data_IF_282564311367
#
_entry.id   IF_282564311367
#
_cell.length_a   1.000
_cell.length_b   1.000
_cell.length_c   1.000
_cell.angle_alpha   90.00
_cell.angle_beta   90.00
_cell.angle_gamma   90.00
#
_symmetry.space_group_name_H-M   'P 1'
#
loop_
_entity.id
_entity.type
_entity.pdbx_description
1 polymer ?
#
# COMPACT_ATOMS: atom_id res chain seq x y z
N UNK A 1 4.94 -15.07 -5.33
CA UNK A 1 3.93 -14.00 -4.80
C UNK A 1 2.19 -15.20 -4.87
N UNK A 2 1.20 -14.78 -4.43
CA UNK A 2 -0.01 -15.71 -3.85
C UNK A 2 -1.00 -14.60 -4.68
N UNK A 3 -2.13 -14.91 -5.21
CA UNK A 3 -3.06 -13.97 -6.32
C UNK A 3 -4.17 -15.02 -5.78
N UNK A 4 -5.36 -14.39 -5.71
CA UNK A 4 -6.94 -14.74 -5.75
C UNK A 4 -6.98 -15.52 -7.56
N UNK A 5 -7.45 -16.68 -7.63
CA UNK A 5 -8.31 -16.89 -8.74
C UNK A 5 -9.73 -16.64 -8.88
N UNK A 6 -10.16 -15.62 -9.73
CA UNK A 6 -11.64 -15.05 -9.50
C UNK A 6 -12.08 -15.84 -10.72
N UNK A 7 -13.37 -16.69 -10.42
CA UNK A 7 -14.12 -17.28 -11.17
C UNK A 7 -14.78 -16.90 -11.76
N UNK A 8 -15.79 -15.93 -10.88
CA UNK A 8 -16.96 -15.67 -11.55
C UNK A 8 -16.83 -13.67 -11.04
N UNK A 9 -16.96 -13.04 -11.83
CA UNK A 9 -17.03 -11.49 -11.51
C UNK A 9 -17.67 -10.38 -11.70
N UNK A 10 -18.16 -9.46 -11.30
CA UNK A 10 -19.31 -8.57 -12.25
C UNK A 10 -18.67 -7.26 -13.26
N UNK A 11 -16.99 -7.69 -12.89
CA UNK A 11 -16.00 -6.76 -13.82
C UNK A 11 -14.80 -6.97 -13.71
N UNK A 12 -14.62 -7.06 -15.10
CA UNK A 12 -13.55 -8.26 -16.03
C UNK A 12 -12.30 -7.32 -16.00
N UNK A 13 -12.00 -6.41 -14.78
CA UNK A 13 -10.69 -6.04 -14.72
C UNK A 13 -10.11 -6.74 -13.59
N UNK A 14 -8.97 -7.29 -13.52
CA UNK A 14 -8.10 -7.92 -12.32
C UNK A 14 -7.25 -6.51 -11.11
N UNK A 15 -7.45 -7.01 -9.86
CA UNK A 15 -7.29 -5.88 -8.71
C UNK A 15 -5.67 -6.29 -8.27
N UNK A 16 -5.02 -5.14 -8.46
CA UNK A 16 -3.53 -5.23 -7.90
C UNK A 16 -3.26 -4.64 -6.38
N UNK A 17 -4.19 -5.28 -5.60
CA UNK A 17 -3.81 -4.70 -3.74
C UNK A 17 -1.94 -4.61 -4.06
N UNK A 18 -2.30 -3.07 -3.68
CA UNK A 18 -0.85 -2.70 -2.50
C UNK A 18 -0.86 -2.15 -1.79
N UNK A 19 -2.27 -2.35 -0.83
CA UNK A 19 -2.50 -2.03 0.71
C UNK A 19 -2.14 -2.89 1.57
N UNK A 20 -2.14 -2.75 3.30
CA UNK A 20 -1.79 -3.58 4.16
C UNK A 20 -1.94 -4.55 4.08
N UNK A 21 -1.45 -5.18 4.97
CA UNK A 21 -1.54 -7.01 5.02
C UNK A 21 -2.21 -6.29 5.77
N UNK A 22 -4.24 -6.62 6.20
CA UNK A 22 -5.19 -6.88 6.81
C UNK A 22 -5.60 -8.17 7.24
N UNK A 23 -5.91 -8.86 8.40
CA UNK A 23 -6.13 -9.99 8.92
C UNK A 23 -7.58 -10.56 8.65
N UNK A 24 -8.81 -9.03 7.73
CA UNK A 24 -10.17 -9.40 7.78
C UNK A 24 -10.50 -10.11 6.24
N UNK A 25 -9.63 -9.62 5.30
CA UNK A 25 -10.09 -9.99 3.90
C UNK A 25 -9.40 -11.40 3.76
N UNK A 26 -8.36 -12.17 3.95
CA UNK A 26 -8.29 -13.30 3.62
C UNK A 26 -8.71 -14.56 4.96
N UNK A 27 -9.60 -13.96 5.82
CA UNK A 27 -10.39 -14.85 7.10
C UNK A 27 -11.55 -15.36 6.67
N UNK A 28 -12.20 -14.61 5.72
CA UNK A 28 -13.38 -15.31 4.92
C UNK A 28 -13.79 -16.42 3.79
N UNK A 29 -12.51 -17.27 3.63
CA UNK A 29 -13.22 -18.42 2.90
C UNK A 29 -11.56 -19.45 3.04
N UNK A 30 -10.63 -18.81 3.66
CA UNK A 30 -9.32 -19.67 3.93
C UNK A 30 -9.84 -20.77 5.42
N UNK A 31 -9.40 -21.57 5.71
CA UNK A 31 -9.81 -22.30 6.52
C UNK A 31 -9.21 -21.94 8.24
N UNK A 32 -9.90 -22.38 9.38
CA UNK A 32 -9.42 -21.29 10.68
C UNK A 32 -8.01 -22.04 11.14
N UNK A 33 -7.39 -23.32 10.10
CA UNK A 33 -6.18 -23.42 11.04
C UNK A 33 -5.06 -22.93 10.21
N UNK A 34 -4.68 -21.74 9.27
CA UNK A 34 -3.70 -20.87 8.73
C UNK A 34 -3.67 -19.89 9.48
N UNK A 35 -2.81 -19.64 10.77
CA UNK A 35 -2.85 -17.94 11.17
C UNK A 35 -1.88 -17.31 10.52
N UNK A 36 -1.29 -17.29 9.09
CA UNK A 36 -0.33 -16.92 8.34
C UNK A 36 -1.08 -15.83 7.27
N UNK A 37 -0.83 -14.92 7.52
CA UNK A 37 -1.13 -13.70 6.63
C UNK A 37 -0.26 -13.90 5.39
N UNK A 38 -0.88 -14.01 4.33
CA UNK A 38 0.08 -13.96 3.43
C UNK A 38 0.81 -12.78 2.72
N UNK A 39 2.05 -12.75 2.24
CA UNK A 39 2.75 -11.55 2.50
C UNK A 39 1.74 -10.60 1.32
N UNK A 40 2.01 -9.38 1.35
CA UNK A 40 1.14 -8.60 0.17
C UNK A 40 2.39 -8.34 -0.95
N UNK A 41 2.03 -7.92 -2.14
CA UNK A 41 3.31 -7.47 -3.25
C UNK A 41 4.21 -7.19 -2.80
N UNK A 42 4.15 -6.10 -2.16
CA UNK A 42 5.79 -4.90 -1.69
C UNK A 42 6.35 -6.08 -0.61
N UNK A 43 5.42 -6.62 -0.11
CA UNK A 43 6.49 -7.59 1.11
C UNK A 43 6.92 -8.65 0.52
N UNK A 44 6.12 -9.39 -0.41
CA UNK A 44 7.01 -10.49 -0.85
C UNK A 44 8.25 -10.27 -1.70
N UNK A 45 8.13 -9.00 -2.47
CA UNK A 45 9.40 -8.11 -3.48
C UNK A 45 10.76 -7.98 -2.29
N UNK A 46 10.49 -7.68 -1.21
CA UNK A 46 11.18 -7.77 -0.33
C UNK A 46 12.23 -8.99 0.04
N UNK A 47 11.08 -9.86 0.22
CA UNK A 47 11.56 -11.52 0.65
C UNK A 47 12.39 -11.88 -1.03
N UNK A 48 11.86 -11.60 -1.91
CA UNK A 48 12.50 -12.23 -2.78
C UNK A 48 13.90 -11.25 -2.90
N UNK A 49 14.20 -10.40 -2.39
CA UNK A 49 15.82 -9.05 -2.59
C UNK A 49 15.22 -8.70 -3.74
N UNK A 50 13.95 -7.96 -4.28
CA UNK A 50 13.95 -7.09 -5.15
C UNK A 50 14.10 -5.57 -4.81
N UNK A 51 13.52 -5.22 -3.81
CA UNK A 51 13.59 -4.42 -2.93
C UNK A 51 13.94 -4.10 -1.47
N UNK A 52 14.15 -2.52 -1.18
CA UNK A 52 14.69 -2.59 0.63
C UNK A 52 13.35 -2.68 0.95
N UNK A 53 12.81 -1.91 1.32
CA UNK A 53 11.07 -1.21 2.08
C UNK A 53 10.05 -2.39 1.53
N UNK A 54 8.91 -2.86 1.69
CA UNK A 54 7.92 -2.67 1.13
C UNK A 54 6.85 -1.35 0.90
N UNK A 55 7.25 -0.27 0.02
CA UNK A 55 6.82 0.69 -0.09
C UNK A 55 6.33 1.08 -1.70
N UNK A 56 5.57 1.72 -1.95
CA UNK A 56 5.91 2.00 -3.58
C UNK A 56 5.26 3.98 -3.81
N UNK A 57 5.52 4.31 -5.08
CA UNK A 57 5.15 5.75 -5.26
C UNK A 57 4.42 5.49 -6.86
N UNK A 58 3.85 6.14 -6.87
CA UNK A 58 2.34 6.73 -7.71
C UNK A 58 2.31 8.01 -8.01
N UNK A 59 2.90 7.96 -9.79
CA UNK A 59 2.24 9.44 -10.25
C UNK A 59 1.59 8.94 -11.47
N UNK A 60 0.50 9.87 -11.40
CA UNK A 60 -0.50 9.29 -12.67
C UNK A 60 -0.50 10.59 -13.81
N UNK A 61 0.56 11.05 -14.12
CA UNK A 61 0.68 11.99 -14.82
C UNK A 61 -0.36 13.05 -15.08
N UNK A 62 -0.37 13.69 -16.29
CA UNK A 62 -1.30 14.78 -17.22
C UNK A 62 -2.77 13.88 -17.56
N UNK A 63 -3.54 14.89 -17.26
CA UNK A 63 -5.22 14.11 -17.89
C UNK A 63 -4.93 14.08 -19.47
N UNK A 64 -3.57 14.45 -20.27
CA UNK A 64 -3.41 14.26 -21.83
C UNK A 64 -2.77 13.01 -21.82
N UNK A 65 -2.25 12.38 -20.84
CA UNK A 65 -1.18 11.19 -20.89
C UNK A 65 -1.63 9.93 -20.77
N UNK A 66 -1.40 8.69 -21.83
CA UNK A 66 -2.08 7.67 -21.96
C UNK A 66 -1.70 6.50 -20.69
N UNK A 67 -0.61 7.06 -19.74
CA UNK A 67 -0.04 6.38 -18.82
C UNK A 67 0.88 6.74 -17.79
N UNK A 68 0.78 6.34 -16.56
CA UNK A 68 1.16 6.88 -15.32
C UNK A 68 1.89 5.82 -15.03
N UNK A 69 2.80 6.02 -13.70
CA UNK A 69 4.01 5.44 -13.41
C UNK A 69 3.61 4.67 -11.82
N UNK A 70 4.03 3.77 -11.97
CA UNK A 70 3.93 3.00 -10.64
C UNK A 70 5.59 2.38 -10.25
N UNK A 71 6.37 2.87 -9.11
CA UNK A 71 7.54 2.32 -8.78
C UNK A 71 7.15 1.78 -7.59
N UNK A 72 8.35 0.49 -7.41
CA UNK A 72 7.73 -0.05 -6.05
C UNK A 72 9.35 0.28 -5.20
N UNK A 73 9.74 -0.01 -3.87
CA UNK A 73 10.33 0.82 -3.30
C UNK A 73 11.46 1.62 -3.39
N UNK A 74 11.04 2.51 -4.71
CA UNK A 74 11.64 3.96 -4.39
C UNK A 74 11.14 5.12 -4.86
N UNK A 75 11.26 6.03 -5.16
CA UNK A 75 10.61 7.36 -5.46
C UNK A 75 11.47 8.01 -6.94
N UNK A 76 10.81 8.78 -7.08
CA UNK A 76 11.38 9.55 -8.50
C UNK A 76 11.18 11.20 -8.56
N UNK A 77 12.79 11.49 -7.60
CA UNK A 77 12.60 12.62 -7.72
C UNK A 77 12.30 14.18 -8.68
N UNK A 78 12.49 13.31 -9.67
CA UNK A 78 12.49 14.15 -11.00
C UNK A 78 10.88 14.67 -11.59
N UNK A 79 9.58 14.01 -10.88
CA UNK A 79 8.55 13.85 -10.90
C UNK A 79 7.36 14.61 -10.29
N UNK A 80 8.44 15.42 -9.34
CA UNK A 80 7.49 16.64 -8.33
C UNK A 80 8.02 18.15 -7.88
N UNK A 81 7.75 18.74 -7.74
CA UNK A 81 8.09 19.54 -7.05
C UNK A 81 7.71 20.31 -5.69
N UNK A 82 8.62 20.92 -5.46
CA UNK A 82 9.12 21.32 -4.02
C UNK A 82 8.93 20.25 -2.72
N UNK A 83 9.07 20.58 -1.70
CA UNK A 83 9.49 19.21 -0.51
C UNK A 83 7.90 18.21 -0.39
N UNK A 84 8.73 16.82 -0.52
CA UNK A 84 8.13 15.78 -0.17
C UNK A 84 7.47 15.87 1.03
N UNK A 85 6.22 16.15 1.71
CA UNK A 85 5.92 16.12 2.81
C UNK A 85 5.36 14.54 2.79
N UNK A 86 5.96 13.90 4.12
CA UNK A 86 5.73 12.92 4.92
C UNK A 86 4.95 12.93 6.38
N UNK A 87 4.24 11.91 6.74
CA UNK A 87 2.98 11.90 7.85
C UNK A 87 2.74 10.16 8.03
N UNK A 88 2.40 10.05 9.22
CA UNK A 88 2.48 8.59 9.43
C UNK A 88 0.57 8.66 9.26
N UNK A 89 0.06 7.29 8.46
CA UNK A 89 -1.94 7.20 7.98
C UNK A 89 -1.94 6.49 9.50
N UNK A 90 -3.59 7.36 9.73
CA UNK A 90 -4.01 6.67 11.00
C UNK A 90 -4.38 5.52 11.18
N UNK A 91 -4.19 4.73 12.18
CA UNK A 91 -5.06 3.51 12.53
C UNK A 91 -6.27 3.92 13.96
N UNK A 92 -7.52 3.49 13.31
CA UNK A 92 -8.95 3.57 14.00
C UNK A 92 -8.78 2.95 15.28
N UNK A 93 -7.82 3.26 16.33
CA UNK A 93 -7.84 2.67 17.66
C UNK A 93 -6.98 1.11 17.39
N UNK A 94 -6.53 1.44 18.81
CA UNK A 94 -5.79 -0.06 18.81
C UNK A 94 -6.01 -1.04 18.91
N UNK A 95 -7.34 -1.61 18.41
CA UNK A 95 -8.33 -3.03 18.00
C UNK A 95 -8.47 -3.11 17.37
N UNK A 96 -8.49 -2.03 15.93
CA UNK A 96 -8.49 -2.11 14.42
C UNK A 96 -7.53 -2.73 13.57
N UNK A 97 -8.07 -4.07 13.25
CA UNK A 97 -6.97 -4.40 12.28
C UNK A 97 -7.07 -4.57 11.03
N UNK A 98 -7.80 -3.04 10.65
CA UNK A 98 -8.08 -2.51 9.40
C UNK A 98 -7.26 -1.54 9.54
N UNK A 99 -5.95 -2.11 9.06
CA UNK A 99 -4.93 -0.60 8.45
C UNK A 99 -5.29 0.04 7.11
N UNK A 100 -5.74 1.27 6.75
CA UNK A 100 -5.73 1.65 5.29
C UNK A 100 -4.60 2.95 5.48
N UNK A 101 -4.72 3.80 4.33
CA UNK A 101 -4.12 5.14 3.99
C UNK A 101 -4.93 5.89 4.22
N UNK A 102 -5.43 6.36 5.66
CA UNK A 102 -6.28 7.08 6.15
C UNK A 102 -5.16 8.44 6.86
N UNK A 103 -6.13 9.53 6.26
CA UNK A 103 -5.50 10.91 6.78
C UNK A 103 -6.60 11.63 7.14
N UNK A 104 -6.26 13.00 7.41
CA UNK A 104 -7.54 14.20 7.86
C UNK A 104 -7.36 15.12 6.85
N UNK A 105 -9.06 15.88 6.80
CA UNK A 105 -8.81 17.16 6.05
C UNK A 105 -8.90 17.99 7.53
N UNK A 106 -8.26 18.59 7.25
CA UNK A 106 -8.04 20.02 7.96
C UNK A 106 -8.84 20.99 8.01
N UNK A 107 -8.65 21.78 6.50
CA UNK A 107 -9.64 22.73 5.99
C UNK A 107 -9.80 22.43 4.57
N UNK A 108 -11.14 22.55 4.02
CA UNK A 108 -11.51 22.90 3.16
C UNK A 108 -11.92 24.35 2.64
N UNK A 109 -11.26 24.63 1.65
CA UNK A 109 -11.60 26.10 0.87
C UNK A 109 -11.62 26.25 -0.54
N UNK A 110 -12.39 27.10 -0.87
CA UNK A 110 -12.76 27.27 -2.31
C UNK A 110 -13.31 28.32 -2.82
N UNK A 111 -13.05 28.71 -4.12
CA UNK A 111 -14.17 29.67 -4.71
C UNK A 111 -14.35 29.77 -6.24
N UNK A 112 -15.32 30.45 -6.57
CA UNK A 112 -15.97 30.32 -8.06
C UNK A 112 -14.74 30.89 -9.08
N UNK A 113 -14.07 31.85 -8.97
CA UNK A 113 -12.98 32.14 -9.66
C UNK A 113 -12.02 31.56 -9.03
N UNK A 114 -10.47 31.52 -10.10
CA UNK A 114 -9.27 31.14 -10.17
C UNK A 114 -8.39 32.51 -9.26
N UNK A 115 -9.47 33.63 -9.71
CA UNK A 115 -8.89 34.85 -8.57
C UNK A 115 -9.66 35.25 -7.90
N UNK A 116 -10.72 34.88 -7.34
CA UNK A 116 -11.09 35.46 -6.16
C UNK A 116 -10.54 34.39 -4.70
N UNK A 117 -10.64 35.40 -3.46
CA UNK A 117 -10.42 34.93 -2.10
C UNK A 117 -11.12 33.68 -2.25
N UNK A 118 -10.46 32.53 -1.65
CA UNK A 118 -10.58 31.37 -1.13
C UNK A 118 -11.49 31.69 -0.19
N UNK A 119 -12.99 30.51 -0.05
CA UNK A 119 -13.51 31.02 0.92
C UNK A 119 -13.88 29.51 2.00
N UNK A 120 -13.83 29.23 3.33
CA UNK A 120 -14.25 27.90 3.56
C UNK A 120 -15.56 27.30 3.57
N UNK A 121 -15.62 26.23 3.06
CA UNK A 121 -16.05 25.42 2.90
C UNK A 121 -16.46 23.88 4.05
N UNK A 122 -18.26 23.56 3.70
CA UNK A 122 -18.20 22.45 5.21
C UNK A 122 -18.29 23.02 6.32
N UNK A 123 -19.47 23.72 6.97
CA UNK A 123 -18.98 24.21 8.23
C UNK A 123 -19.31 23.27 9.38
N UNK A 124 -19.64 22.07 9.25
CA UNK A 124 -19.27 21.19 9.36
C UNK A 124 -17.73 20.08 10.01
N UNK A 125 -16.92 20.92 9.80
CA UNK A 125 -15.73 21.06 9.70
C UNK A 125 -14.93 20.62 10.60
N UNK A 126 -15.01 20.35 11.59
CA UNK A 126 -14.79 20.81 13.26
C UNK A 126 -13.48 20.78 13.00
N UNK A 127 -12.47 21.82 13.93
CA UNK A 127 -11.24 21.54 14.24
C UNK A 127 -11.15 20.24 15.15
N UNK A 128 -10.07 19.56 14.77
CA UNK A 128 -10.05 18.35 15.55
C UNK A 128 -8.89 18.62 16.65
N UNK A 129 -10.09 18.25 17.84
CA UNK A 129 -9.34 18.50 18.99
C UNK A 129 -9.21 17.45 20.05
N UNK A 130 -9.50 16.15 19.26
CA UNK A 130 -9.24 14.79 19.87
C UNK A 130 -8.86 13.93 19.35
N UNK A 131 -7.73 13.11 19.25
CA UNK A 131 -7.17 11.60 18.68
C UNK A 131 -7.95 11.13 18.45
N UNK A 132 -8.89 10.66 18.72
CA UNK A 132 -10.31 9.61 18.51
C UNK A 132 -11.84 10.00 18.09
N UNK A 133 -11.29 11.91 17.26
CA UNK A 133 -12.36 12.02 16.77
C UNK A 133 -11.87 11.98 15.35
N UNK A 134 -13.15 10.73 14.12
CA UNK A 134 -12.93 10.63 13.03
C UNK A 134 -13.91 11.31 12.48
N UNK A 135 -14.56 12.18 12.30
CA UNK A 135 -15.08 13.16 11.59
C UNK A 135 -14.58 13.90 10.40
N UNK A 136 -13.68 13.50 10.56
CA UNK A 136 -12.49 14.59 8.94
C UNK A 136 -11.79 13.49 8.71
N UNK A 137 -11.85 12.29 8.98
CA UNK A 137 -11.21 10.97 8.43
C UNK A 137 -11.29 10.80 7.22
N UNK A 138 -10.70 10.72 6.10
CA UNK A 138 -10.33 10.53 4.80
C UNK A 138 -9.29 9.79 4.22
N UNK A 139 -10.06 8.45 3.33
CA UNK A 139 -9.13 7.08 2.40
C UNK A 139 -8.49 7.71 1.61
N UNK A 140 -7.47 7.78 1.21
CA UNK A 140 -6.91 8.20 0.17
C UNK A 140 -6.73 6.90 -1.26
N UNK A 141 -8.08 7.34 -1.88
CA UNK A 141 -8.01 6.10 -2.87
C UNK A 141 -7.50 6.46 -4.51
N UNK A 142 -6.25 6.41 -4.86
CA UNK A 142 -6.24 6.92 -6.20
C UNK A 142 -6.63 5.65 -7.37
N UNK A 143 -7.15 4.58 -6.83
CA UNK A 143 -7.89 4.01 -7.85
C UNK A 143 -8.97 4.10 -7.96
N UNK A 144 -10.03 5.36 -7.29
CA UNK A 144 -11.75 5.56 -7.43
C UNK A 144 -10.79 6.60 -8.55
N UNK A 145 -12.09 6.30 -9.36
CA UNK A 145 -12.52 7.68 -10.30
C UNK A 145 -13.09 8.84 -9.68
N UNK A 146 -14.02 9.00 -8.47
CA UNK A 146 -15.00 9.99 -8.09
C UNK A 146 -14.38 9.98 -6.67
N UNK A 147 -14.53 11.26 -5.78
CA UNK A 147 -14.38 11.10 -4.17
C UNK A 147 -15.67 11.16 -3.50
N UNK A 148 -15.81 10.84 -2.15
CA UNK A 148 -16.68 10.71 -1.20
C UNK A 148 -16.53 11.83 0.14
N UNK A 149 -17.72 12.49 0.05
CA UNK A 149 -17.39 13.38 1.10
C UNK A 149 -18.17 13.56 2.18
N UNK A 150 -18.15 14.36 3.48
CA UNK A 150 -19.32 14.42 4.10
C UNK A 150 -20.32 15.72 3.44
N UNK A 151 -21.51 15.45 3.51
CA UNK A 151 -22.65 16.11 3.27
C UNK A 151 -22.59 17.33 3.04
N UNK A 152 -22.35 18.15 3.98
CA UNK A 152 -21.74 19.27 3.88
C UNK A 152 -21.11 19.95 2.77
N UNK A 153 -19.72 19.84 3.14
CA UNK A 153 -19.03 19.76 1.94
C UNK A 153 -19.35 19.72 0.56
N UNK A 154 -19.61 18.44 0.16
CA UNK A 154 -20.43 18.01 -0.79
C UNK A 154 -21.36 19.03 -1.55
N UNK A 155 -22.39 19.60 -0.73
CA UNK A 155 -23.82 19.88 -1.37
C UNK A 155 -22.68 21.46 -1.37
N UNK A 156 -21.35 21.98 -0.70
CA UNK A 156 -21.12 23.54 -1.00
C UNK A 156 -20.14 23.10 -2.23
N UNK A 157 -19.36 22.34 -2.58
CA UNK A 157 -19.12 22.12 -3.86
C UNK A 157 -19.86 21.89 -5.25
N UNK A 158 -20.91 21.31 -5.05
CA UNK A 158 -22.11 20.87 -6.03
C UNK A 158 -22.33 22.54 -6.09
N UNK A 159 -22.95 23.38 -5.34
CA UNK A 159 -23.36 24.68 -5.18
C UNK A 159 -21.92 25.59 -5.81
N UNK A 160 -20.76 25.50 -5.41
CA UNK A 160 -19.41 26.28 -6.23
C UNK A 160 -19.07 25.90 -7.58
N UNK A 161 -19.74 24.34 -7.95
CA UNK A 161 -19.24 24.40 -9.38
C UNK A 161 -20.32 24.26 -10.40
N UNK A 162 -21.91 24.82 -9.91
CA UNK A 162 -22.79 24.71 -10.98
C UNK A 162 -23.37 22.62 -10.63
N UNK A 163 -22.81 21.84 -10.11
CA UNK A 163 -23.29 20.34 -10.09
C UNK A 163 -24.53 20.25 -9.59
N UNK A 164 -25.76 19.17 -9.75
CA UNK A 164 -26.75 18.92 -9.16
C UNK A 164 -26.54 17.20 -9.05
N UNK A 165 -27.29 16.78 -8.01
CA UNK A 165 -28.04 15.54 -7.74
C UNK A 165 -28.85 14.65 -8.99
N UNK A 166 -28.46 13.69 -9.30
CA UNK A 166 -29.87 13.00 -9.98
C UNK A 166 -30.08 11.87 -9.79
N UNK A 167 -31.65 11.87 -9.26
CA UNK A 167 -32.30 10.19 -8.82
C UNK A 167 -32.10 9.75 -9.61
N UNK A 168 -32.17 9.52 -10.58
CA UNK A 168 -32.55 8.28 -11.68
C UNK A 168 -31.22 7.85 -12.30
N UNK A 169 -30.04 8.60 -12.15
CA UNK A 169 -28.42 8.06 -11.98
C UNK A 169 -27.91 7.23 -10.66
N UNK A 170 -28.50 8.00 -9.74
CA UNK A 170 -27.77 7.85 -8.55
C UNK A 170 -26.56 8.38 -8.45
N UNK A 171 -26.00 9.96 -8.95
CA UNK A 171 -24.71 10.52 -8.79
C UNK A 171 -25.27 11.77 -9.18
N UNK A 172 -24.40 12.95 -8.11
CA UNK A 172 -24.37 14.09 -8.90
C UNK A 172 -23.66 14.34 -10.19
N UNK A 173 -24.21 15.29 -10.90
CA UNK A 173 -23.67 15.63 -12.29
C UNK A 173 -23.47 17.18 -12.68
N UNK A 174 -22.65 17.27 -13.74
CA UNK A 174 -22.84 18.84 -14.19
C UNK A 174 -22.72 18.66 -15.49
N UNK A 175 -23.01 19.90 -15.87
CA UNK A 175 -23.11 20.05 -17.84
C UNK A 175 -21.84 19.66 -18.47
N UNK A 176 -21.11 18.86 -19.42
CA UNK A 176 -20.38 18.44 -19.97
C UNK A 176 -19.47 20.37 -20.72
N UNK A 177 -19.94 21.07 -20.14
CA UNK A 177 -19.13 22.20 -21.28
C UNK A 177 -18.03 22.29 -20.20
N UNK A 178 -16.80 22.07 -21.06
CA UNK A 178 -15.64 22.24 -20.16
C UNK A 178 -14.66 23.91 -20.02
N UNK A 179 -15.62 24.84 -20.17
CA UNK A 179 -15.46 26.52 -19.94
C UNK A 179 -16.30 27.09 -19.05
N UNK A 180 -17.05 26.70 -18.10
CA UNK A 180 -17.68 27.28 -17.30
C UNK A 180 -17.01 27.72 -15.86
N UNK A 181 -16.68 26.36 -15.58
CA UNK A 181 -16.09 26.23 -14.35
C UNK A 181 -14.69 26.44 -14.11
N UNK A 182 -14.58 27.55 -13.18
CA UNK A 182 -13.37 28.50 -13.64
C UNK A 182 -12.54 28.76 -12.30
N UNK A 183 -13.60 28.21 -11.34
CA UNK A 183 -13.41 27.99 -9.71
C UNK A 183 -11.88 27.16 -9.30
N UNK A 184 -11.51 27.41 -7.97
CA UNK A 184 -10.58 26.39 -7.55
C UNK A 184 -10.79 26.10 -5.96
N UNK A 185 -10.03 24.93 -5.69
CA UNK A 185 -10.05 24.63 -4.30
C UNK A 185 -8.44 24.72 -3.53
N UNK A 186 -8.55 24.50 -2.19
CA UNK A 186 -7.02 24.25 -1.62
C UNK A 186 -7.31 23.02 -0.08
N UNK A 187 -7.59 22.55 -0.37
CA UNK A 187 -7.71 21.13 0.82
C UNK A 187 -6.63 20.97 1.26
N UNK A 188 -6.43 21.38 2.78
CA UNK A 188 -5.18 20.70 3.41
C UNK A 188 -5.58 19.52 4.28
N UNK A 189 -4.50 18.70 4.02
CA UNK A 189 -4.38 17.56 4.67
C UNK A 189 -3.18 17.52 5.96
N UNK A 190 -3.89 16.62 7.05
CA UNK A 190 -2.79 16.37 8.29
C UNK A 190 -1.93 17.49 8.92
N UNK A 191 -3.14 18.31 9.65
CA UNK A 191 -2.84 19.55 10.34
C UNK A 191 -1.76 20.97 9.25
N UNK A 192 -2.03 22.01 10.23
CA UNK A 192 -1.38 23.30 9.31
C UNK A 192 0.20 22.80 8.77
N UNK A 193 0.75 21.96 9.16
CA UNK A 193 2.06 21.48 8.16
C UNK A 193 2.05 21.07 7.27
N UNK A 194 0.69 20.07 7.31
CA UNK A 194 0.71 19.01 5.96
C UNK A 194 0.52 19.57 4.81
N UNK A 195 0.38 18.52 3.72
CA UNK A 195 0.09 19.17 2.02
C UNK A 195 -1.56 19.41 2.11
N UNK A 196 -0.91 20.68 0.79
CA UNK A 196 -2.45 21.13 0.53
C UNK A 196 -2.92 20.94 -1.04
N UNK A 197 -3.37 19.80 -1.17
CA UNK A 197 -4.26 19.83 -2.55
C UNK A 197 -4.66 21.19 -3.18
N UNK A 198 -3.98 21.69 -4.07
CA UNK A 198 -4.62 22.61 -4.98
C UNK A 198 -4.91 22.02 -6.59
N UNK A 199 -6.40 22.50 -6.19
CA UNK A 199 -7.50 21.12 -7.57
C UNK A 199 -8.42 22.22 -8.08
N UNK A 200 -8.20 22.79 -9.63
CA UNK A 200 -9.19 23.37 -10.24
C UNK A 200 -10.82 22.86 -10.02
N UNK A 201 -11.76 22.93 -10.00
CA UNK A 201 -13.42 22.33 -9.64
C UNK A 201 -13.76 21.85 -11.40
N UNK A 202 -12.65 22.88 -12.70
CA UNK A 202 -12.95 21.55 -14.00
C UNK A 202 -12.21 20.14 -13.55
N UNK A 203 -11.23 20.16 -12.75
CA UNK A 203 -10.54 18.78 -12.54
C UNK A 203 -11.08 17.93 -11.78
N UNK A 204 -12.74 18.13 -11.02
CA UNK A 204 -13.48 17.61 -10.23
C UNK A 204 -14.45 17.53 -11.62
N UNK A 205 -14.48 17.47 -12.90
CA UNK A 205 -15.60 17.28 -14.27
C UNK A 205 -15.03 15.52 -14.63
N UNK A 206 -15.24 14.39 -14.66
CA UNK A 206 -15.15 13.54 -15.20
C UNK A 206 -15.23 13.52 -16.33
N UNK A 207 -14.26 12.95 -17.49
CA UNK A 207 -14.42 13.78 -18.85
C UNK A 207 -15.24 12.70 -19.36
N UNK A 208 -15.77 13.34 -20.53
CA UNK A 208 -17.45 12.82 -21.22
C UNK A 208 -16.39 11.74 -22.36
N UNK A 209 -15.22 11.10 -22.47
CA UNK A 209 -14.71 10.10 -23.09
C UNK A 209 -14.67 9.30 -22.04
N UNK A 210 -15.01 9.11 -20.31
CA UNK A 210 -14.81 8.52 -19.49
C UNK A 210 -15.90 8.00 -19.21
N UNK A 211 -17.28 8.75 -19.29
CA UNK A 211 -18.37 8.72 -19.04
C UNK A 211 -19.57 9.73 -19.32
N UNK A 212 -20.27 10.13 -20.08
CA UNK A 212 -21.53 11.15 -20.15
C UNK A 212 -22.74 10.33 -19.97
N UNK A 213 -23.62 11.57 -19.86
CA UNK A 213 -25.38 10.71 -20.35
C UNK A 213 -25.84 12.04 -20.97
N UNK A 214 -26.92 11.87 -22.05
CA UNK A 214 -27.75 12.89 -22.45
C UNK A 214 -29.18 12.52 -22.08
N UNK A 215 -29.21 13.90 -21.77
CA UNK A 215 -31.19 14.12 -20.82
C UNK A 215 -31.89 14.73 -22.43
N UNK A 216 -33.08 14.48 -22.54
CA UNK A 216 -33.43 15.23 -23.66
C UNK A 216 -34.96 16.79 -22.69
N UNK A 217 -34.28 17.53 -22.96
CA UNK A 217 -35.76 18.27 -22.41
C UNK A 217 -36.68 18.53 -23.85
N UNK A 218 -37.85 17.69 -22.74
CA UNK A 218 -38.92 18.53 -24.07
C UNK A 218 -39.55 20.20 -23.76
N UNK A 219 -38.55 21.15 -23.15
CA UNK A 219 -39.49 22.02 -23.15
C UNK A 219 -38.29 22.97 -23.92
N UNK A 220 -37.14 22.64 -24.42
CA UNK A 220 -36.18 23.08 -25.48
C UNK A 220 -36.13 22.62 -26.63
N UNK A 221 -36.80 21.64 -26.70
CA UNK A 221 -36.89 20.28 -27.71
C UNK A 221 -35.12 19.73 -28.34
N UNK A 222 -34.05 19.80 -27.02
CA UNK A 222 -32.98 19.53 -27.20
C UNK A 222 -32.01 18.26 -25.96
N UNK A 223 -31.27 17.39 -26.47
CA UNK A 223 -30.42 16.97 -25.87
C UNK A 223 -29.75 17.78 -24.95
N UNK A 224 -29.40 17.70 -23.86
CA UNK A 224 -27.94 17.60 -22.61
C UNK A 224 -27.18 17.11 -22.32
N UNK A 225 -25.71 17.62 -22.52
CA UNK A 225 -24.97 16.35 -22.47
C UNK A 225 -24.13 16.53 -20.66
N UNK A 226 -24.64 15.76 -19.78
CA UNK A 226 -23.68 15.75 -18.37
C UNK A 226 -22.43 14.58 -18.30
N UNK A 227 -22.57 15.28 -17.71
CA UNK A 227 -20.78 14.60 -16.74
C UNK A 227 -20.80 13.99 -15.59
N UNK A 228 -19.45 13.35 -15.04
CA UNK A 228 -20.11 12.68 -13.55
C UNK A 228 -19.31 14.13 -12.88
N UNK A 229 -19.85 14.63 -11.84
CA UNK A 229 -19.03 15.32 -11.19
C UNK A 229 -18.51 14.42 -10.05
N UNK A 230 -16.97 14.95 -9.60
CA UNK A 230 -16.20 14.23 -9.34
C UNK A 230 -15.88 13.69 -7.88
N UNK A 231 -17.27 14.69 -6.97
CA UNK A 231 -17.49 14.29 -5.97
C UNK A 231 -18.98 14.16 -5.32
N UNK A 232 -19.26 13.10 -4.36
CA UNK A 232 -20.64 12.94 -4.08
C UNK A 232 -20.49 12.89 -2.72
N UNK A 233 -21.96 12.43 -1.95
CA UNK A 233 -22.19 13.02 -0.67
C UNK A 233 -21.81 11.45 -0.16
N UNK A 234 -21.62 11.10 0.97
CA UNK A 234 -21.93 9.88 1.72
C UNK A 234 -23.46 9.62 1.88
N UNK A 235 -24.54 10.56 2.06
CA UNK A 235 -25.88 10.22 1.98
C UNK A 235 -26.59 9.84 0.74
N UNK A 236 -25.57 9.80 -0.21
CA UNK A 236 -26.25 9.77 -1.85
C UNK A 236 -25.64 8.31 -2.21
N UNK A 237 -24.49 8.07 -1.96
CA UNK A 237 -23.37 6.79 -2.16
C UNK A 237 -24.18 5.60 -1.52
N UNK A 238 -25.44 5.51 -1.62
CA UNK A 238 -25.81 4.10 -0.79
C UNK A 238 -25.42 2.46 -1.26
N UNK A 239 -24.62 2.69 -2.00
CA UNK A 239 -24.30 1.18 -3.05
C UNK A 239 -22.97 0.99 -2.56
N UNK A 240 -21.66 1.97 -2.35
CA UNK A 240 -20.51 1.39 -2.01
C UNK A 240 -19.67 1.76 -0.49
N UNK A 241 -20.25 2.44 0.02
CA UNK A 241 -19.45 2.71 1.38
C UNK A 241 -19.89 1.47 2.39
N UNK A 242 -18.93 0.60 2.87
CA UNK A 242 -19.16 0.00 4.01
C UNK A 242 -19.31 0.75 5.01
N UNK A 243 -19.95 0.48 6.21
CA UNK A 243 -20.72 0.82 6.98
C UNK A 243 -20.12 1.06 8.71
N UNK A 244 -18.48 1.27 8.47
CA UNK A 244 -17.28 1.27 8.77
C UNK A 244 -17.33 3.23 8.59
N UNK A 245 -16.63 3.57 7.32
CA UNK A 245 -16.36 5.07 7.23
C UNK A 245 -16.81 5.21 5.51
N UNK A 246 -17.44 6.19 5.43
CA UNK A 246 -17.94 6.44 3.80
C UNK A 246 -16.39 7.71 3.03
N UNK A 247 -15.93 8.46 3.74
CA UNK A 247 -15.16 9.36 3.07
C UNK A 247 -13.73 8.74 2.48
N UNK A 248 -13.65 9.30 0.74
CA UNK A 248 -12.67 9.07 0.26
C UNK A 248 -12.32 10.40 -0.66
N UNK A 249 -11.44 10.70 -0.96
CA UNK A 249 -10.29 11.34 -2.32
C UNK A 249 -9.89 10.22 -2.93
N UNK A 250 -10.67 10.21 -3.98
CA UNK A 250 -10.18 9.91 -5.24
C UNK A 250 -9.69 10.30 -6.31
N UNK A 251 -9.12 10.18 -7.44
CA UNK A 251 -8.51 10.60 -8.97
C UNK A 251 -9.12 12.08 -8.81
N UNK A 252 -9.79 12.39 -8.61
CA UNK A 252 -10.07 13.67 -8.94
C UNK A 252 -9.67 14.53 -8.23
N UNK A 253 -9.66 14.60 -7.08
CA UNK A 253 -8.42 15.50 -6.19
C UNK A 253 -6.92 14.66 -5.99
N UNK A 254 -6.98 13.44 -6.29
CA UNK A 254 -5.68 13.09 -6.46
C UNK A 254 -4.30 12.98 -7.60
N UNK A 255 -4.66 13.33 -8.58
CA UNK A 255 -3.87 13.26 -9.79
C UNK A 255 -3.11 14.79 -10.05
N UNK A 256 -3.02 15.41 -9.45
CA UNK A 256 -2.40 16.13 -9.61
C UNK A 256 -1.15 16.65 -8.43
N UNK A 257 -0.89 15.01 -7.76
CA UNK A 257 -0.27 14.72 -6.31
C UNK A 257 1.19 13.63 -7.11
N UNK A 258 1.98 13.81 -6.24
CA UNK A 258 3.30 12.60 -6.26
C UNK A 258 2.98 11.78 -5.01
N UNK A 259 2.40 10.89 -5.07
CA UNK A 259 2.35 10.01 -3.54
C UNK A 259 3.41 8.47 -3.71
N UNK A 260 3.58 8.72 -2.08
CA UNK A 260 4.28 7.21 -1.59
C UNK A 260 3.86 6.99 -0.58
N UNK A 261 3.76 5.47 -0.60
CA UNK A 261 2.68 4.66 0.49
C UNK A 261 3.96 3.61 0.68
N UNK A 262 4.41 3.82 2.29
CA UNK A 262 5.14 3.03 2.98
C UNK A 262 4.21 2.07 4.11
N UNK A 263 4.51 0.80 3.42
CA UNK A 263 3.57 0.24 4.06
C UNK A 263 4.22 -0.65 5.69
N UNK A 264 5.83 -0.39 5.92
CA UNK A 264 6.19 -1.04 7.31
C UNK A 264 6.65 0.68 8.49
N UNK A 265 6.77 1.27 8.07
CA UNK A 265 6.72 2.73 8.86
C UNK A 265 5.37 3.17 8.70
N UNK A 266 4.14 2.75 7.90
CA UNK A 266 2.43 3.42 7.81
C UNK A 266 3.02 4.78 7.91
N UNK A 267 3.10 5.06 6.81
CA UNK A 267 3.78 6.14 6.19
C UNK A 267 2.96 6.77 4.95
N UNK A 268 2.73 8.12 4.66
CA UNK A 268 2.42 8.52 3.23
C UNK A 268 3.44 9.96 3.24
N UNK A 269 3.67 9.90 1.97
CA UNK A 269 4.66 10.70 1.55
C UNK A 269 3.54 11.66 0.07
N UNK A 270 3.60 12.70 0.45
CA UNK A 270 2.91 13.92 -0.86
C UNK A 270 3.62 14.42 -1.19
N UNK A 271 3.90 15.09 -2.77
CA UNK A 271 3.79 15.85 -3.31
C UNK A 271 3.16 16.92 -4.61
N UNK A 272 3.04 18.16 -4.78
CA UNK A 272 2.80 18.46 -6.03
C UNK A 272 3.58 17.89 -6.98
N UNK A 273 2.75 17.06 -7.70
CA UNK A 273 3.16 16.22 -9.21
C UNK A 273 3.93 17.55 -10.72
N UNK A 274 4.44 17.02 -11.06
CA UNK A 274 5.80 17.82 -12.32
C UNK A 274 5.37 16.63 -13.59
N UNK A 275 4.22 16.86 -14.13
CA UNK A 275 3.52 16.82 -15.57
C UNK A 275 5.13 16.68 -16.35
N UNK A 276 5.33 18.04 -16.70
CA UNK A 276 6.03 18.04 -18.17
C UNK A 276 7.69 17.79 -17.15
N UNK A 277 7.92 16.80 -17.17
CA UNK A 277 9.34 16.26 -16.64
C UNK A 277 9.85 15.14 -18.31
N UNK A 278 10.75 16.46 -18.75
CA UNK A 278 11.41 15.90 -19.65
C UNK A 278 12.61 16.08 -19.43
N UNK A 279 12.86 15.64 -18.28
CA UNK A 279 14.20 15.02 -17.56
C UNK A 279 14.63 13.46 -17.76
N UNK A 280 15.21 13.08 -17.44
CA UNK A 280 15.67 11.81 -17.14
C UNK A 280 15.48 10.90 -15.72
N UNK A 281 14.66 10.15 -15.45
CA UNK A 281 14.06 9.35 -14.02
C UNK A 281 15.23 9.58 -13.31
N UNK A 282 15.34 10.17 -11.63
CA UNK A 282 15.99 10.60 -10.96
C UNK A 282 15.79 9.27 -9.52
N UNK A 283 15.54 8.42 -9.96
CA UNK A 283 15.17 7.10 -9.38
C UNK A 283 16.01 6.63 -7.97
N UNK A 284 15.43 7.11 -6.57
CA UNK A 284 15.73 7.15 -4.99
C UNK A 284 15.26 5.95 -4.42
N UNK A 285 16.07 4.62 -4.45
CA UNK A 285 15.48 3.28 -3.64
C UNK A 285 15.73 4.07 -2.32
N UNK A 286 14.39 2.95 -1.95
CA UNK A 286 14.62 2.90 0.27
C UNK A 286 15.74 2.85 0.21
N UNK A 287 16.77 2.83 1.49
CA UNK A 287 18.49 2.56 1.64
C UNK A 287 18.13 1.33 2.40
N UNK A 288 17.57 1.17 3.17
CA UNK A 288 16.99 0.08 4.09
C UNK A 288 15.56 -0.69 4.38
N UNK A 289 15.15 -1.52 4.93
CA UNK A 289 14.01 -2.36 4.91
C UNK A 289 13.32 -1.56 6.09
N UNK A 290 12.32 -0.74 6.48
CA UNK A 290 12.05 0.47 7.42
C UNK A 290 12.75 1.69 7.41
N UNK A 291 13.72 1.68 6.14
CA UNK A 291 14.12 3.21 5.97
C UNK A 291 13.01 4.53 6.02
N UNK A 292 13.44 5.86 5.84
CA UNK A 292 12.14 6.51 5.75
C UNK A 292 12.05 6.82 4.31
N UNK A 293 10.80 7.54 3.71
CA UNK A 293 10.64 7.60 2.95
C UNK A 293 11.99 8.76 1.97
N UNK A 294 12.66 8.17 0.97
CA UNK A 294 13.92 9.58 0.78
C UNK A 294 12.94 10.84 0.60
N UNK A 295 14.24 11.85 0.59
CA UNK A 295 14.27 13.27 0.44
C UNK A 295 12.65 13.57 0.99
N UNK A 296 12.30 13.26 1.69
CA UNK A 296 11.23 13.52 2.44
C UNK A 296 11.11 14.51 3.54
N UNK A 297 10.81 15.78 4.17
CA UNK A 297 9.56 16.36 5.62
C UNK A 297 8.94 15.44 6.34
N UNK A 298 9.48 15.34 7.90
CA UNK A 298 7.93 15.05 8.65
C UNK A 298 7.36 16.30 8.88
N UNK A 299 6.34 15.92 9.00
CA UNK A 299 5.43 16.95 9.73
C UNK A 299 4.41 16.29 10.63
N UNK A 300 3.75 16.98 11.39
CA UNK A 300 3.07 16.51 12.77
C UNK A 300 1.71 16.85 12.75
N UNK A 301 0.56 16.31 13.11
CA UNK A 301 -0.72 17.09 13.54
C UNK A 301 -0.58 18.39 14.69
N UNK A 302 -1.58 19.22 14.02
CA UNK A 302 -1.35 20.35 15.34
C UNK A 302 -2.18 19.88 17.03
N UNK A 303 -2.66 19.10 17.12
CA UNK A 303 -3.01 18.60 18.44
C UNK A 303 -2.32 17.68 19.09
N UNK A 304 -0.85 17.07 18.19
CA UNK A 304 -0.13 16.06 18.63
C UNK A 304 0.93 16.82 19.63
N UNK A 305 1.06 17.47 21.03
CA UNK A 305 1.96 17.49 21.37
C UNK A 305 2.03 16.73 22.28
N UNK A 306 2.95 15.94 21.97
CA UNK A 306 4.04 15.31 22.54
C UNK A 306 4.02 14.12 23.33
N UNK A 307 2.71 13.73 23.61
CA UNK A 307 2.51 12.91 25.48
C UNK A 307 1.07 11.51 24.78
N UNK A 308 1.21 12.00 23.40
CA UNK A 308 -0.09 10.74 23.02
C UNK A 308 0.62 9.89 22.13
N UNK A 309 0.80 8.43 22.72
CA UNK A 309 1.29 7.30 21.82
C UNK A 309 0.75 6.76 20.66
N UNK A 310 -0.58 7.63 20.39
CA UNK A 310 -0.98 7.39 19.01
C UNK A 310 -1.25 8.27 18.05
N UNK A 311 0.08 9.46 18.28
CA UNK A 311 0.36 10.37 17.04
C UNK A 311 2.07 9.71 17.35
N UNK A 312 2.65 8.76 16.24
CA UNK A 312 4.04 9.07 15.85
C UNK A 312 4.62 9.74 15.90
N UNK A 313 5.63 10.36 16.62
CA UNK A 313 6.78 10.99 17.08
C UNK A 313 7.46 11.14 15.38
N UNK A 314 7.08 11.78 14.68
CA UNK A 314 8.08 12.71 13.73
C UNK A 314 9.50 12.79 14.03
N UNK A 315 10.30 12.25 13.32
CA UNK A 315 11.92 12.00 13.71
C UNK A 315 12.81 13.01 14.29
N UNK A 316 12.54 13.62 15.30
CA UNK A 316 13.19 14.34 15.78
C UNK A 316 14.34 13.86 16.37
N UNK A 317 15.36 14.23 15.34
CA UNK A 317 16.64 13.52 16.03
C UNK A 317 17.56 14.86 16.49
N UNK A 318 17.54 14.98 18.05
CA UNK A 318 18.60 15.71 18.49
C UNK A 318 18.77 14.66 19.53
N UNK A 319 20.54 14.34 19.84
CA UNK A 319 20.17 13.31 20.94
C UNK A 319 21.04 14.68 21.72
N UNK A 320 20.58 13.78 23.55
CA UNK A 320 21.32 14.17 24.48
C UNK A 320 21.13 12.72 25.35
N UNK A 321 22.04 12.31 26.54
CA UNK A 321 21.66 11.16 27.54
C UNK A 321 21.22 11.53 28.61
N UNK A 322 20.08 10.84 29.37
CA UNK A 322 19.89 10.62 30.40
C UNK A 322 18.51 9.55 30.94
N UNK A 323 19.56 9.00 32.38
CA UNK A 323 17.99 7.95 32.53
C UNK A 323 18.56 8.45 33.94
N UNK A 324 18.21 7.81 35.11
CA UNK A 324 16.87 7.23 34.82
C UNK A 324 15.85 7.10 36.10
N UNK A 325 14.55 7.45 35.84
CA UNK A 325 13.15 7.82 37.07
C UNK A 325 12.10 7.52 36.21
N UNK A 326 10.89 6.93 36.22
CA UNK A 326 10.65 6.07 37.70
C UNK A 326 8.81 5.42 38.20
N UNK A 327 8.27 4.07 37.44
CA UNK A 327 7.47 4.30 38.67
C UNK A 327 6.14 4.67 37.59
N UNK A 328 5.11 3.93 36.76
CA UNK A 328 3.99 4.05 36.30
C UNK A 328 3.02 2.97 35.88
N UNK A 329 2.62 1.86 37.16
CA UNK A 329 2.30 0.48 36.65
C UNK A 329 0.84 0.75 36.39
N UNK A 330 0.82 0.16 35.47
CA UNK A 330 -0.83 -0.42 35.25
C UNK A 330 -1.13 -1.56 34.71
N UNK A 331 -1.82 -2.72 35.17
CA UNK A 331 -1.77 -4.39 34.85
C UNK A 331 -3.32 -4.04 34.01
N UNK A 332 -2.90 -4.83 32.93
CA UNK A 332 -4.19 -5.46 32.10
C UNK A 332 -3.43 -6.70 31.28
N UNK A 333 -3.60 -8.04 31.56
CA UNK A 333 -3.78 -8.86 30.51
C UNK A 333 -2.71 -9.77 30.27
N UNK A 334 -2.69 -11.11 30.68
CA UNK A 334 -1.30 -11.98 30.04
C UNK A 334 -1.64 -12.11 28.69
N UNK A 335 -0.43 -12.39 27.88
CA UNK A 335 -0.33 -12.77 26.43
C UNK A 335 1.11 -13.39 26.20
N UNK A 336 1.50 -14.52 26.56
CA UNK A 336 2.55 -15.10 26.99
C UNK A 336 3.73 -15.26 25.58
N UNK A 337 4.49 -14.87 25.33
CA UNK A 337 5.30 -15.09 24.07
C UNK A 337 6.66 -14.19 24.58
N UNK A 338 8.08 -15.00 24.67
CA UNK A 338 9.07 -14.84 25.66
C UNK A 338 10.18 -14.02 25.00
N UNK A 339 10.21 -12.34 25.46
CA UNK A 339 11.21 -12.01 24.96
C UNK A 339 12.35 -12.04 25.79
N UNK A 340 13.61 -11.59 25.93
CA UNK A 340 14.70 -11.48 26.46
C UNK A 340 14.73 -12.27 27.44
N UNK A 341 15.96 -13.12 27.89
CA UNK A 341 16.51 -13.81 28.69
C UNK A 341 18.05 -13.13 29.55
N UNK A 342 18.07 -12.71 30.39
CA UNK A 342 18.94 -12.14 31.27
C UNK A 342 20.71 -12.26 30.55
N UNK A 343 21.45 -11.76 30.46
CA UNK A 343 22.57 -11.52 29.48
C UNK A 343 23.35 -12.72 30.34
N UNK A 344 23.71 -13.25 31.19
CA UNK A 344 24.02 -14.49 31.73
C UNK A 344 23.39 -15.97 30.76
N UNK A 345 22.30 -15.98 30.41
CA UNK A 345 21.72 -16.93 30.09
C UNK A 345 22.04 -16.87 28.06
N UNK A 346 22.66 -16.22 27.55
CA UNK A 346 23.14 -15.95 26.29
C UNK A 346 24.12 -16.87 26.53
N UNK A 347 25.12 -16.40 27.20
CA UNK A 347 26.32 -17.37 27.39
C UNK A 347 26.21 -19.11 27.75
N UNK A 348 25.68 -19.48 27.85
CA UNK A 348 25.08 -20.52 28.41
C UNK A 348 24.48 -21.19 27.31
N UNK A 349 23.71 -20.54 26.22
CA UNK A 349 23.00 -20.80 25.17
C UNK A 349 24.52 -21.35 23.79
N UNK A 350 25.14 -20.35 24.02
CA UNK A 350 26.80 -20.44 22.81
C UNK A 350 27.41 -21.65 23.10
N UNK A 351 27.40 -22.39 24.64
CA UNK A 351 28.05 -23.06 24.38
C UNK A 351 27.33 -24.85 24.29
N UNK A 352 26.80 -24.65 24.41
CA UNK A 352 25.23 -25.84 24.18
C UNK A 352 25.48 -26.32 22.90
N UNK A 353 25.29 -25.33 21.74
CA UNK A 353 25.01 -25.33 20.38
C UNK A 353 26.75 -26.02 19.84
N UNK A 354 27.96 -25.51 20.11
CA UNK A 354 28.64 -25.87 20.01
C UNK A 354 29.27 -27.63 20.52
N UNK A 355 28.95 -27.96 21.41
CA UNK A 355 29.27 -29.14 22.10
C UNK A 355 28.26 -30.15 20.87
N UNK A 356 26.99 -29.85 21.03
CA UNK A 356 25.79 -30.14 19.87
C UNK A 356 26.44 -30.72 18.49
N UNK A 357 27.05 -29.70 17.90
CA UNK A 357 27.16 -29.80 16.58
C UNK A 357 29.00 -30.85 16.78
N UNK A 358 29.73 -30.35 17.57
CA UNK A 358 30.44 -31.48 17.61
C UNK A 358 30.50 -33.06 17.60
N UNK A 359 29.22 -33.11 18.57
CA UNK A 359 28.69 -34.16 19.02
C UNK A 359 27.85 -35.38 17.70
N UNK A 360 27.03 -34.25 17.06
CA UNK A 360 26.77 -34.82 15.53
C UNK A 360 27.91 -35.10 14.99
N UNK A 361 28.92 -34.04 14.39
CA UNK A 361 29.83 -34.52 13.50
C UNK A 361 30.49 -35.98 14.10
N UNK A 362 30.48 -35.85 15.46
CA UNK A 362 31.39 -37.22 15.78
C UNK A 362 30.74 -38.33 15.78
N UNK A 363 29.56 -38.58 15.34
CA UNK A 363 28.57 -39.71 15.13
C UNK A 363 28.23 -39.88 13.74
N UNK A 364 28.17 -38.88 12.86
CA UNK A 364 28.27 -39.06 11.68
C UNK A 364 29.56 -39.85 11.19
N UNK A 365 30.67 -38.90 11.09
CA UNK A 365 32.10 -39.62 11.07
C UNK A 365 32.10 -40.93 11.63
N UNK A 366 31.95 -41.34 12.81
CA UNK A 366 31.69 -42.94 13.21
C UNK A 366 30.44 -43.58 12.46
N UNK A 367 29.64 -43.32 11.95
CA UNK A 367 28.71 -43.81 11.33
C UNK A 367 28.93 -44.16 9.88
N UNK A 368 30.04 -43.32 9.15
CA UNK A 368 30.68 -43.71 8.05
C UNK A 368 31.49 -44.70 8.06
N UNK A 369 32.34 -44.36 9.33
CA UNK A 369 33.46 -45.43 9.37
C UNK A 369 32.96 -46.95 9.94
N UNK A 370 31.68 -46.99 10.47
CA UNK A 370 31.09 -48.14 10.54
C UNK A 370 30.19 -48.96 9.46
N UNK A 371 29.98 -47.62 8.71
CA UNK A 371 29.45 -48.49 7.07
C UNK A 371 30.34 -48.75 6.26
N UNK A 372 31.91 -48.12 6.31
CA UNK A 372 32.65 -48.62 5.69
C UNK A 372 33.48 -50.10 6.49
N UNK A 373 33.24 -50.34 7.68
CA UNK A 373 33.81 -51.47 8.15
C UNK A 373 32.47 -52.59 7.38
N UNK A 374 31.55 -52.24 7.79
CA UNK A 374 30.36 -53.22 7.27
C UNK A 374 30.60 -53.23 5.79
N UNK A 375 30.69 -52.67 4.95
CA UNK A 375 30.66 -52.84 3.33
C UNK A 375 32.22 -53.53 3.23
N UNK A 376 32.83 -53.60 3.61
CA UNK A 376 34.59 -54.36 3.20
C UNK A 376 33.92 -55.95 4.16
N UNK A 377 33.57 -56.05 5.12
CA UNK A 377 32.96 -57.54 5.34
C UNK A 377 32.04 -57.73 4.96
N UNK A 378 31.22 -57.32 3.90
CA UNK A 378 30.39 -57.72 3.06
C UNK A 378 30.98 -58.08 1.84
N UNK A 379 32.46 -57.44 1.68
CA UNK A 379 32.78 -57.78 0.32
C UNK A 379 33.90 -59.34 0.51
N UNK A 380 34.17 -59.26 1.85
CA UNK A 380 35.02 -60.30 2.35
C UNK A 380 34.66 -61.52 2.11
N UNK A 381 32.67 -61.55 2.79
CA UNK A 381 31.86 -62.43 2.87
C UNK A 381 31.38 -63.12 1.79
N UNK A 382 31.31 -61.88 0.36
CA UNK A 382 30.73 -62.41 -1.01
C UNK A 382 31.86 -63.04 -1.78
N UNK A 383 33.15 -62.23 -1.54
CA UNK A 383 34.24 -63.09 -2.24
C UNK A 383 34.76 -64.64 -1.60
N UNK A 384 34.23 -65.09 -0.46
CA UNK A 384 33.70 -66.52 0.50
C UNK A 384 32.73 -67.29 -0.66
N UNK A 385 31.69 -66.40 -1.03
CA UNK A 385 30.45 -67.16 -1.46
C UNK A 385 30.56 -66.80 -2.83
N UNK A 386 31.11 -67.10 -3.82
CA UNK A 386 31.37 -67.17 -5.24
C UNK A 386 31.21 -68.71 -5.15
N UNK A 387 29.71 -69.12 -6.00
CA UNK A 387 29.77 -70.70 -6.24
C UNK A 387 30.61 -70.97 -7.61
N UNK A 388 31.43 -72.09 -7.51
CA UNK A 388 32.24 -72.38 -9.06
C UNK A 388 30.77 -72.86 -10.24
N UNK A 389 30.69 -72.18 -11.14
CA UNK A 389 29.84 -72.35 -12.00
C UNK A 389 29.76 -72.36 -13.28
N UNK A 390 29.97 -73.33 -14.27
CA UNK A 390 30.03 -73.89 -15.47
C UNK A 390 29.41 -73.29 -16.53
N UNK A 391 30.11 -72.76 -17.54
CA UNK A 391 29.69 -71.67 -18.77
C UNK A 391 28.31 -72.54 -19.54
N UNK A 392 27.06 -71.90 -19.62
CA UNK A 392 25.91 -72.34 -20.40
C UNK A 392 24.50 -71.21 -20.30
N UNK A 393 24.71 -70.38 -21.63
CA UNK A 393 23.79 -69.66 -21.96
C UNK A 393 23.07 -68.03 -21.32
N UNK A 394 22.35 -67.44 -22.01
CA UNK A 394 22.48 -66.79 -22.87
C UNK A 394 21.87 -65.49 -22.99
N UNK A 395 21.99 -64.35 -23.56
CA UNK A 395 21.35 -62.85 -24.07
C UNK A 395 21.02 -62.28 -22.81
N UNK A 396 21.55 -60.40 -22.95
CA UNK A 396 20.75 -59.40 -23.92
C UNK A 396 19.66 -59.11 -23.27
N UNK A 397 19.28 -57.74 -23.20
CA UNK A 397 20.50 -56.53 -22.49
C UNK A 397 19.14 -55.68 -22.51
N UNK A 398 20.04 -53.71 -21.81
CA UNK A 398 19.46 -52.75 -21.68
C UNK A 398 19.72 -52.03 -22.86
N UNK A 399 19.49 -50.33 -22.74
CA UNK A 399 19.70 -49.46 -21.65
C UNK A 399 18.98 -48.13 -21.40
N UNK A 400 19.48 -47.44 -20.68
CA UNK A 400 18.76 -46.36 -20.55
C UNK A 400 18.95 -44.91 -20.41
N UNK A 401 17.93 -43.87 -19.62
CA UNK A 401 17.94 -42.38 -19.67
C UNK A 401 19.16 -41.46 -20.08
N UNK A 402 19.35 -40.30 -19.98
CA UNK A 402 19.65 -38.83 -19.74
C UNK A 402 19.45 -37.69 -20.82
N UNK A 403 19.71 -36.46 -20.56
CA UNK A 403 19.82 -35.21 -19.30
C UNK A 403 19.67 -34.34 -19.33
N UNK A 404 19.79 -32.78 -18.68
CA UNK A 404 20.21 -31.55 -18.59
C UNK A 404 19.32 -30.61 -18.89
N UNK A 405 19.34 -29.32 -18.15
CA UNK A 405 19.02 -27.91 -17.93
C UNK A 405 20.21 -26.33 -17.91
N UNK A 406 19.85 -25.60 -17.97
CA UNK A 406 20.73 -24.19 -17.39
C UNK A 406 19.73 -23.20 -18.46
N UNK A 407 19.85 -21.31 -17.64
CA UNK A 407 20.08 -20.23 -17.62
C UNK A 407 18.92 -19.52 -17.77
N UNK A 408 18.61 -18.15 -17.58
CA UNK A 408 19.91 -17.03 -16.61
C UNK A 408 18.76 -15.90 -16.30
N UNK A 409 19.00 -14.95 -15.22
CA UNK A 409 18.91 -13.85 -14.85
C UNK A 409 18.76 -12.64 -15.91
N UNK A 410 17.56 -11.60 -15.16
CA UNK A 410 17.68 -10.02 -15.70
C UNK A 410 16.58 -9.19 -15.03
N UNK A 411 16.58 -8.04 -14.48
CA UNK A 411 15.85 -7.39 -13.94
C UNK A 411 14.74 -7.08 -14.38
N UNK A 412 13.65 -7.16 -13.95
CA UNK A 412 11.90 -6.51 -14.65
C UNK A 412 12.02 -5.11 -14.87
N UNK A 413 11.92 -4.92 -15.72
CA UNK A 413 10.82 -3.46 -16.27
C UNK A 413 9.95 -3.12 -16.82
N UNK A 414 8.94 -3.36 -16.07
CA UNK A 414 7.17 -4.18 -17.04
C UNK A 414 6.87 -2.48 -17.72
N UNK A 415 7.19 -2.55 -19.54
CA UNK A 415 6.80 -1.62 -20.18
C UNK A 415 5.39 -2.02 -21.17
N UNK A 416 4.09 -1.63 -20.45
CA UNK A 416 3.25 -2.16 -20.80
C UNK A 416 3.08 -1.11 -22.56
N UNK A 417 2.63 -1.93 -23.39
CA UNK A 417 2.16 -1.58 -24.69
C UNK A 417 1.08 -2.29 -24.45
N UNK A 418 -0.52 -1.27 -25.21
CA UNK A 418 -1.64 -2.01 -25.40
C UNK A 418 -1.79 -2.12 -26.53
N UNK A 419 -2.45 -3.15 -27.21
CA UNK A 419 -2.75 -3.26 -28.40
C UNK A 419 -4.03 -2.71 -28.83
N UNK A 420 -4.71 -2.10 -30.34
CA UNK A 420 -5.65 -1.60 -30.32
C UNK A 420 -7.15 -2.35 -30.15
#
# INVERSE_FOLDING_TARGET
MIMGYVQSADVLIGVLGLGFNTTGSAQSTASPSSTSNYPTVPERLVQDGLISSPAYSLWLDDSSATSGNLLLGAIDTSKFEGPLIRFSVRTTGSWSTSRRFDTFITSFNGSKSDTDDLQPLGESLRQQTDAYDTSNLVLLSPDAALSVLPDDIALDLWALAGASWNDDLGYAIIPCTENTTTGRLAVQLYGSEGPVLNVALADLVVSQDVWSHSEWSWETESASEYCLFGVQSENSTSTYTSSSYPYSLGNTFLKHSYMVFDLINEEIGFAKTKFSSTQTEDLVPFSSHGAQIPASTSVMLDWCSSTSSQCRAGDSGSGSGGGPYGGGTTYLGDGYYPGHLPLEANLAIGLSVGVFCTMVMGLSIWAIRRGRRIRKAQKELAEKSKPTWNPAARHRSGPPMEMLATWLKKPCVLNIRQLQ
#
